data_IF_394510193461
#
_entry.id   IF_394510193461
#
_cell.length_a   1.000
_cell.length_b   1.000
_cell.length_c   1.000
_cell.angle_alpha   90.00
_cell.angle_beta   90.00
_cell.angle_gamma   90.00
#
_symmetry.space_group_name_H-M   'P 1'
#
loop_
_entity.id
_entity.type
_entity.pdbx_description
1 polymer ?
#
# COMPACT_ATOMS: atom_id res chain seq x y z
N UNK A 1 5.84 30.93 9.95
CA UNK A 1 5.43 29.68 9.46
C UNK A 1 4.42 30.19 8.60
N UNK A 2 4.36 29.82 7.40
CA UNK A 2 3.63 30.51 6.45
C UNK A 2 2.68 29.64 6.02
N UNK A 3 1.47 30.73 5.90
CA UNK A 3 -0.33 30.24 5.45
C UNK A 3 -0.27 29.77 3.98
N UNK A 4 -1.05 29.23 4.18
CA UNK A 4 -1.57 28.15 3.01
C UNK A 4 -2.21 28.85 1.69
N UNK A 5 -2.29 30.51 2.36
CA UNK A 5 -3.49 31.12 1.66
C UNK A 5 -2.16 31.84 0.75
N UNK A 6 -0.71 32.12 1.64
CA UNK A 6 0.43 32.81 1.05
C UNK A 6 1.00 31.99 0.46
N UNK A 7 1.01 30.51 -0.33
CA UNK A 7 1.13 29.52 -0.92
C UNK A 7 1.15 30.26 -1.74
N UNK A 8 -0.56 30.15 -2.19
CA UNK A 8 -1.41 30.09 -3.35
C UNK A 8 -1.58 31.82 -4.33
N UNK A 9 -1.17 32.67 -3.72
CA UNK A 9 -0.92 33.85 -4.22
C UNK A 9 0.42 34.22 -4.45
N UNK A 10 1.41 33.48 -4.27
CA UNK A 10 2.75 33.33 -4.96
C UNK A 10 2.96 32.16 -5.98
N UNK A 11 2.60 31.34 -5.80
CA UNK A 11 2.73 30.74 -7.47
C UNK A 11 1.50 31.09 -8.50
N UNK A 12 1.02 31.63 -8.55
CA UNK A 12 -0.16 32.75 -9.23
C UNK A 12 0.00 33.36 -9.92
N UNK A 13 1.53 34.29 -10.29
CA UNK A 13 2.25 35.24 -11.10
C UNK A 13 3.22 34.98 -11.79
N UNK A 14 3.30 34.40 -12.63
CA UNK A 14 4.20 34.73 -13.87
C UNK A 14 3.49 34.36 -15.10
N UNK A 15 2.51 35.09 -15.37
CA UNK A 15 2.29 35.26 -17.16
C UNK A 15 2.36 36.98 -17.31
N UNK A 16 3.13 37.10 -18.06
CA UNK A 16 3.04 38.40 -18.55
C UNK A 16 4.61 39.11 -18.31
N UNK A 17 5.38 39.71 -19.08
CA UNK A 17 5.05 39.95 -20.95
C UNK A 17 6.44 40.23 -21.80
N UNK A 18 6.56 40.11 -23.22
CA UNK A 18 7.55 40.89 -23.93
C UNK A 18 7.39 39.78 -25.44
N UNK A 19 7.38 39.87 -26.52
CA UNK A 19 7.09 41.07 -27.13
C UNK A 19 8.24 41.15 -28.27
N UNK A 20 7.76 40.31 -29.32
CA UNK A 20 8.26 40.68 -30.70
C UNK A 20 7.23 40.17 -31.86
N UNK A 21 7.07 40.81 -32.98
CA UNK A 21 6.32 40.07 -34.30
C UNK A 21 6.87 39.38 -34.74
N UNK A 22 6.35 38.76 -35.60
CA UNK A 22 6.84 37.41 -36.40
C UNK A 22 7.25 36.49 -36.45
N UNK A 23 6.42 35.57 -37.31
CA UNK A 23 7.06 34.02 -37.05
C UNK A 23 5.94 33.08 -36.63
N UNK A 24 4.97 32.52 -37.65
CA UNK A 24 4.05 31.79 -37.19
C UNK A 24 4.78 30.31 -37.41
N UNK A 25 5.19 30.06 -36.84
CA UNK A 25 5.85 28.55 -36.52
C UNK A 25 5.03 27.91 -35.82
N UNK A 26 3.52 27.06 -36.13
CA UNK A 26 2.90 26.16 -35.76
C UNK A 26 3.98 24.87 -35.09
N UNK A 27 4.38 25.14 -34.19
CA UNK A 27 4.51 24.16 -33.05
C UNK A 27 3.15 23.25 -32.59
N UNK A 28 3.23 22.42 -34.10
CA UNK A 28 2.03 21.39 -34.20
C UNK A 28 3.34 19.86 -34.12
N UNK A 29 3.47 19.11 -32.83
CA UNK A 29 3.86 18.20 -32.31
C UNK A 29 4.61 17.59 -31.02
N UNK A 30 4.73 18.53 -30.19
CA UNK A 30 5.18 18.69 -28.72
C UNK A 30 4.13 17.99 -27.78
N UNK A 31 2.67 17.87 -27.61
CA UNK A 31 1.76 18.03 -26.95
C UNK A 31 1.49 16.28 -26.61
N UNK A 32 1.53 15.85 -27.73
CA UNK A 32 1.11 14.18 -27.69
C UNK A 32 2.40 13.22 -27.22
N UNK A 33 3.40 13.81 -26.53
CA UNK A 33 4.24 13.20 -26.51
C UNK A 33 4.39 12.50 -24.62
N UNK A 34 3.89 13.66 -24.27
CA UNK A 34 3.89 13.73 -22.68
C UNK A 34 2.84 12.76 -21.90
N UNK A 35 2.30 12.02 -22.80
CA UNK A 35 1.00 11.52 -22.15
C UNK A 35 1.80 9.78 -21.63
N UNK A 36 2.57 9.57 -22.39
CA UNK A 36 3.29 8.09 -22.18
C UNK A 36 4.14 7.50 -21.16
N UNK A 37 4.37 8.71 -20.39
CA UNK A 37 4.58 8.45 -18.58
C UNK A 37 4.22 7.20 -17.83
N UNK A 38 4.67 6.50 -17.54
CA UNK A 38 3.93 5.13 -16.66
C UNK A 38 3.09 4.30 -17.63
N UNK A 39 3.78 2.87 -18.14
CA UNK A 39 2.80 2.29 -18.73
C UNK A 39 1.97 1.44 -18.04
N UNK A 40 0.95 1.61 -18.73
CA UNK A 40 -0.40 0.94 -17.94
C UNK A 40 -0.11 -0.20 -17.16
N UNK A 41 -0.16 -0.33 -15.68
CA UNK A 41 -0.15 -1.36 -15.20
C UNK A 41 -1.18 -2.60 -15.34
N UNK A 42 -1.08 -3.65 -16.36
CA UNK A 42 -1.96 -3.89 -16.56
C UNK A 42 -2.51 -4.70 -15.62
N UNK A 43 -3.95 -4.68 -15.51
CA UNK A 43 -4.85 -4.48 -14.45
C UNK A 43 -5.48 -6.23 -14.06
N UNK A 44 -4.55 -7.05 -15.10
CA UNK A 44 -4.47 -8.49 -14.52
C UNK A 44 -3.47 -9.37 -15.19
N UNK A 45 -2.93 -10.23 -14.44
CA UNK A 45 -1.82 -11.34 -15.67
C UNK A 45 -2.26 -11.66 -16.23
N UNK A 46 -3.47 -12.30 -17.08
CA UNK A 46 -3.56 -13.03 -17.94
C UNK A 46 -3.64 -14.59 -18.22
N UNK A 47 -3.42 -15.09 -17.13
CA UNK A 47 -3.22 -16.45 -16.14
C UNK A 47 -4.06 -16.95 -15.04
N UNK A 48 -3.77 -17.52 -14.64
CA UNK A 48 -4.47 -18.23 -13.39
C UNK A 48 -4.20 -17.34 -12.34
N UNK A 49 -3.40 -16.33 -11.80
CA UNK A 49 -3.34 -15.29 -11.03
C UNK A 49 -4.82 -14.54 -10.71
N UNK A 50 -5.09 -14.39 -12.25
CA UNK A 50 -6.22 -13.49 -11.80
C UNK A 50 -7.76 -13.40 -11.13
N UNK A 51 -7.80 -14.55 -10.62
CA UNK A 51 -8.87 -15.32 -9.56
C UNK A 51 -8.80 -14.29 -8.90
N UNK A 52 -7.16 -13.42 -8.22
CA UNK A 52 -7.12 -12.75 -6.62
C UNK A 52 -7.88 -11.14 -7.21
N UNK A 53 -7.60 -10.96 -8.37
CA UNK A 53 -8.58 -9.88 -8.44
C UNK A 53 -10.30 -9.54 -8.91
N UNK A 54 -10.30 -11.26 -8.70
CA UNK A 54 -11.96 -11.63 -8.36
C UNK A 54 -12.77 -11.72 -7.60
N UNK A 55 -11.87 -12.11 -6.60
CA UNK A 55 -12.39 -12.67 -4.85
C UNK A 55 -11.88 -11.53 -4.12
N UNK A 56 -10.85 -10.46 -4.43
CA UNK A 56 -11.14 -8.97 -3.98
C UNK A 56 -11.01 -8.83 -2.47
N UNK A 57 -11.88 -9.20 -1.60
CA UNK A 57 -11.40 -9.53 -0.10
C UNK A 57 -11.30 -10.71 0.49
N UNK A 58 -10.02 -10.83 1.74
CA UNK A 58 -10.12 -11.70 2.24
C UNK A 58 -9.26 -11.70 3.37
N UNK A 59 -9.02 -12.73 4.48
CA UNK A 59 -8.16 -12.53 5.89
C UNK A 59 -7.29 -12.60 5.44
N UNK A 60 -5.98 -11.84 6.41
CA UNK A 60 -4.80 -12.14 6.77
C UNK A 60 -4.37 -12.38 7.78
N UNK A 61 -3.95 -13.42 8.46
CA UNK A 61 -3.93 -13.78 9.90
C UNK A 61 -2.25 -13.52 10.73
N UNK A 62 -1.76 -12.18 11.09
CA UNK A 62 -1.04 -12.60 12.05
C UNK A 62 -0.79 -13.10 13.20
N UNK A 63 -0.20 -14.57 13.52
CA UNK A 63 -0.14 -15.11 14.21
C UNK A 63 1.13 -16.00 14.86
N UNK A 64 1.79 -16.23 15.79
CA UNK A 64 2.77 -16.72 16.25
C UNK A 64 3.31 -16.80 17.74
N UNK A 65 4.67 -16.94 18.11
CA UNK A 65 5.04 -16.71 19.57
C UNK A 65 5.28 -15.01 20.19
N UNK A 66 4.78 -13.95 18.89
CA UNK A 66 4.94 -12.56 19.71
C UNK A 66 3.70 -12.26 20.05
N UNK A 67 2.54 -13.20 19.76
CA UNK A 67 1.30 -13.42 20.39
C UNK A 67 0.95 -13.78 21.99
N UNK A 68 1.83 -14.45 22.55
CA UNK A 68 2.12 -15.16 23.81
C UNK A 68 2.38 -13.40 24.93
N UNK A 69 3.15 -12.34 24.36
CA UNK A 69 4.32 -11.15 24.77
C UNK A 69 2.81 -10.24 24.21
N UNK A 70 1.98 -10.17 23.53
CA UNK A 70 0.70 -9.61 23.10
C UNK A 70 0.43 -7.82 22.56
N UNK A 71 2.16 -7.98 21.80
CA UNK A 71 2.68 -6.60 21.34
C UNK A 71 2.15 -6.12 19.93
N UNK A 72 3.72 -6.93 19.25
CA UNK A 72 3.90 -6.86 17.85
C UNK A 72 4.44 -7.69 17.23
N UNK A 73 4.58 -8.04 16.24
CA UNK A 73 4.97 -9.32 15.41
C UNK A 73 6.39 -9.13 15.28
N UNK A 74 6.77 -7.61 15.63
CA UNK A 74 8.47 -7.61 15.68
C UNK A 74 9.20 -6.94 17.01
N UNK A 75 8.40 -7.32 17.72
CA UNK A 75 8.45 -7.97 19.67
C UNK A 75 10.20 -8.16 19.44
N UNK A 76 10.73 -9.16 19.47
CA UNK A 76 11.95 -9.19 19.04
C UNK A 76 13.02 -8.45 18.92
N UNK A 77 12.73 -7.71 17.78
CA UNK A 77 13.51 -7.17 17.06
C UNK A 77 13.22 -5.30 18.25
N UNK A 78 12.25 -4.91 18.35
CA UNK A 78 11.99 -3.67 18.42
C UNK A 78 12.62 -3.50 19.63
N UNK A 79 12.28 -4.48 20.53
CA UNK A 79 12.90 -4.56 21.98
C UNK A 79 14.43 -5.44 22.35
N UNK A 80 14.73 -4.99 21.11
CA UNK A 80 16.07 -6.06 21.15
C UNK A 80 16.19 -7.02 22.23
N UNK A 81 15.53 -8.28 21.80
CA UNK A 81 15.40 -9.05 22.57
C UNK A 81 16.32 -10.31 22.27
N UNK A 82 17.08 -10.84 22.85
CA UNK A 82 18.55 -12.09 22.40
C UNK A 82 17.29 -12.95 21.46
N UNK A 83 17.74 -13.86 20.47
CA UNK A 83 17.43 -14.77 20.33
C UNK A 83 16.86 -16.16 21.00
N UNK A 84 18.22 -16.12 21.65
CA UNK A 84 17.89 -17.31 22.87
C UNK A 84 17.03 -16.72 23.58
N UNK A 85 16.40 -15.51 23.76
CA UNK A 85 15.26 -15.78 25.03
C UNK A 85 13.92 -16.31 24.41
N UNK A 86 14.27 -14.88 23.00
CA UNK A 86 12.86 -15.06 21.92
C UNK A 86 12.36 -16.47 21.71
N UNK A 87 13.36 -17.51 21.18
CA UNK A 87 13.17 -19.05 21.45
C UNK A 87 12.10 -19.66 22.11
N UNK A 88 13.06 -19.22 23.66
CA UNK A 88 12.15 -19.92 24.82
C UNK A 88 10.44 -20.08 24.70
N UNK A 89 9.85 -18.51 24.32
CA UNK A 89 8.22 -18.46 23.97
C UNK A 89 7.97 -19.84 23.48
N UNK A 90 8.29 -20.41 21.94
CA UNK A 90 8.08 -21.83 21.73
C UNK A 90 7.78 -23.00 22.93
N UNK A 91 8.41 -22.80 23.83
CA UNK A 91 7.78 -24.03 25.00
C UNK A 91 6.68 -23.63 25.79
N UNK A 92 6.39 -22.26 26.02
CA UNK A 92 4.99 -21.78 26.36
C UNK A 92 3.46 -22.30 25.44
N UNK A 93 4.56 -22.08 24.17
CA UNK A 93 2.77 -22.27 23.13
C UNK A 93 1.97 -22.97 23.09
N UNK A 94 0.91 -22.95 23.70
CA UNK A 94 -0.27 -23.80 23.86
C UNK A 94 -1.43 -23.56 23.47
N UNK A 95 -2.23 -23.02 22.19
CA UNK A 95 -3.21 -22.16 21.89
C UNK A 95 -4.60 -22.90 21.89
N UNK A 96 -4.81 -23.44 23.43
CA UNK A 96 -5.95 -24.30 24.09
C UNK A 96 -7.35 -24.30 22.85
N UNK A 97 -7.52 -23.07 22.72
CA UNK A 97 -8.93 -22.52 21.90
C UNK A 97 -8.99 -21.92 20.75
N UNK A 98 -8.19 -22.38 19.96
CA UNK A 98 -7.54 -22.49 18.45
C UNK A 98 -8.37 -23.27 18.15
N UNK A 99 -9.24 -22.76 17.43
CA UNK A 99 -10.87 -23.51 16.32
C UNK A 99 -10.86 -22.68 14.85
N UNK A 100 -9.52 -23.29 13.59
CA UNK A 100 -10.10 -22.72 12.51
C UNK A 100 -11.41 -22.75 11.72
N UNK A 101 -12.04 -23.98 12.15
CA UNK A 101 -13.55 -23.77 11.29
C UNK A 101 -14.34 -22.26 11.85
N UNK A 102 -14.50 -21.91 13.41
CA UNK A 102 -14.93 -20.80 13.81
C UNK A 102 -14.13 -19.67 13.41
N UNK A 103 -13.19 -19.62 12.39
CA UNK A 103 -12.46 -18.54 12.14
C UNK A 103 -13.13 -18.69 10.49
N UNK A 104 -13.02 -19.73 9.66
CA UNK A 104 -13.49 -19.90 8.64
C UNK A 104 -14.96 -19.52 8.52
N UNK A 105 -15.83 -19.93 9.30
CA UNK A 105 -17.54 -19.45 9.54
C UNK A 105 -18.05 -18.24 9.75
N UNK A 106 -16.98 -17.50 10.63
CA UNK A 106 -16.67 -16.29 10.29
C UNK A 106 -16.67 -15.27 9.22
N UNK A 107 -15.32 -16.13 8.63
CA UNK A 107 -14.66 -15.19 7.48
C UNK A 107 -15.61 -15.49 6.36
N UNK A 108 -16.52 -16.57 5.73
CA UNK A 108 -17.83 -17.08 4.99
C UNK A 108 -19.00 -15.85 5.26
N UNK A 109 -19.18 -16.32 6.30
CA UNK A 109 -20.22 -14.59 7.04
C UNK A 109 -19.58 -13.61 6.23
N UNK A 110 -18.54 -13.09 6.89
CA UNK A 110 -18.29 -11.69 6.42
C UNK A 110 -18.15 -11.21 4.84
N UNK A 111 -18.15 -12.28 4.26
CA UNK A 111 -18.24 -12.45 2.49
C UNK A 111 -17.08 -12.63 1.85
N UNK A 112 -15.59 -12.89 3.27
CA UNK A 112 -14.17 -12.83 2.64
C UNK A 112 -14.52 -14.22 1.66
N UNK A 113 -13.59 -14.05 0.58
CA UNK A 113 -13.16 -15.02 -0.19
C UNK A 113 -11.49 -15.79 -0.49
N UNK A 114 -10.53 -15.36 0.25
CA UNK A 114 -9.55 -15.83 0.39
C UNK A 114 -8.67 -15.67 1.84
#
# INVERSE_FOLDING_TARGET
MMDRRTFLRVSGAMVAAAGLPGGMLRLRGAEAQAAAGFGRVQGRFGDGRDWFFEKRFGLFVNWGLYAINGWHEQDQWRRRIARADYVRLAEQWNPKRFNPHAWLDVMEEAGMRY
#
